data_IF_180205513906
#
_entry.id   IF_180205513906
#
_cell.length_a   1.000
_cell.length_b   1.000
_cell.length_c   1.000
_cell.angle_alpha   90.00
_cell.angle_beta   90.00
_cell.angle_gamma   90.00
#
_symmetry.space_group_name_H-M   'P 1'
#
loop_
_entity.id
_entity.type
_entity.pdbx_description
1 polymer ?
#
# COMPACT_ATOMS: atom_id res chain seq x y z
N UNK A 1 -72.92 -16.36 58.26
CA UNK A 1 -73.14 -14.74 57.69
C UNK A 1 -72.19 -13.82 58.79
N UNK A 2 -71.85 -12.66 58.08
CA UNK A 2 -71.06 -11.94 58.11
C UNK A 2 -69.63 -12.13 57.22
N UNK A 3 -69.23 -10.64 56.51
CA UNK A 3 -68.06 -10.83 55.14
C UNK A 3 -67.07 -10.51 55.83
N UNK A 4 -65.60 -11.07 55.61
CA UNK A 4 -64.73 -10.34 55.30
C UNK A 4 -63.80 -10.52 53.86
N UNK A 5 -63.48 -9.24 52.80
CA UNK A 5 -62.52 -9.81 51.77
C UNK A 5 -60.94 -9.30 52.33
N UNK A 6 -60.23 -10.08 51.17
CA UNK A 6 -58.46 -9.52 51.29
C UNK A 6 -58.87 -9.48 49.38
N UNK A 7 -57.84 -8.07 49.52
CA UNK A 7 -57.40 -8.09 48.34
C UNK A 7 -55.81 -8.20 48.18
N UNK A 8 -55.50 -9.48 47.11
CA UNK A 8 -53.96 -9.07 46.65
C UNK A 8 -53.77 -8.85 45.60
N UNK A 9 -52.77 -7.93 45.25
CA UNK A 9 -52.38 -7.13 44.52
C UNK A 9 -51.80 -7.02 43.32
N UNK A 10 -51.94 -7.04 42.23
CA UNK A 10 -51.21 -7.68 40.78
C UNK A 10 -50.43 -6.59 40.86
N UNK A 11 -48.99 -6.81 40.33
CA UNK A 11 -47.99 -5.91 40.11
C UNK A 11 -47.46 -6.23 38.44
N UNK A 12 -47.20 -5.33 37.67
CA UNK A 12 -47.49 -5.21 36.35
C UNK A 12 -45.86 -4.62 36.45
N UNK A 13 -44.90 -5.67 35.52
CA UNK A 13 -43.81 -5.58 35.63
C UNK A 13 -43.93 -5.03 33.97
N UNK A 14 -43.29 -3.54 34.07
CA UNK A 14 -42.70 -2.88 33.06
C UNK A 14 -41.47 -3.72 31.81
N UNK A 15 -41.55 -4.30 31.03
CA UNK A 15 -39.68 -4.81 30.44
C UNK A 15 -40.28 -3.63 29.16
N UNK A 16 -39.31 -2.45 29.42
CA UNK A 16 -38.44 -1.76 28.82
C UNK A 16 -38.28 -2.04 27.61
N UNK A 17 -38.63 -2.54 26.36
CA UNK A 17 -37.85 -2.53 24.67
C UNK A 17 -37.10 -1.88 24.50
N UNK A 18 -35.68 -1.62 24.79
CA UNK A 18 -34.33 -0.87 24.87
C UNK A 18 -33.66 -1.78 23.10
N UNK A 19 -35.54 -0.73 22.23
CA UNK A 19 -34.60 -0.85 20.86
C UNK A 19 -33.40 -0.35 20.31
N UNK A 20 -32.38 -0.97 20.12
CA UNK A 20 -31.09 -0.43 19.48
C UNK A 20 -31.33 -0.16 18.54
N UNK A 21 -31.08 1.45 17.96
CA UNK A 21 -30.68 1.90 16.70
C UNK A 21 -29.40 1.29 16.31
N UNK A 22 -29.48 0.03 15.53
CA UNK A 22 -28.27 0.23 14.68
C UNK A 22 -28.66 1.32 13.22
N UNK A 23 -27.76 2.37 13.69
CA UNK A 23 -27.58 3.05 12.52
C UNK A 23 -26.78 2.30 10.97
N UNK A 24 -27.69 2.13 10.15
CA UNK A 24 -26.83 1.61 9.14
C UNK A 24 -25.67 2.07 8.44
N UNK A 25 -24.68 1.81 8.48
CA UNK A 25 -23.46 2.32 7.78
C UNK A 25 -24.42 2.46 5.89
N UNK A 26 -24.19 4.09 5.80
CA UNK A 26 -24.55 4.27 4.22
C UNK A 26 -23.31 3.62 3.48
N UNK A 27 -24.19 3.33 2.63
CA UNK A 27 -23.19 2.84 1.67
C UNK A 27 -22.93 3.65 0.81
N UNK A 28 -21.11 3.63 0.54
CA UNK A 28 -20.29 4.59 -0.27
C UNK A 28 -21.19 4.14 -1.73
N UNK A 29 -21.53 5.19 -2.51
CA UNK A 29 -21.24 5.52 -3.77
C UNK A 29 -19.97 4.83 -4.78
N UNK A 30 -19.45 3.76 -4.82
CA UNK A 30 -18.52 3.68 -5.48
C UNK A 30 -18.08 3.72 -7.09
N UNK A 31 -19.46 3.89 -7.65
CA UNK A 31 -19.47 4.19 -8.98
C UNK A 31 -19.10 5.86 -9.61
N UNK A 32 -19.83 6.80 -8.43
CA UNK A 32 -19.83 8.08 -8.62
C UNK A 32 -18.42 9.10 -7.72
N UNK A 33 -17.69 9.53 -8.32
CA UNK A 33 -16.47 10.41 -7.52
C UNK A 33 -16.57 11.79 -7.86
N UNK A 34 -16.06 12.48 -6.55
CA UNK A 34 -15.91 14.05 -6.65
C UNK A 34 -14.84 14.51 -7.80
N UNK A 35 -14.93 15.16 -8.43
CA UNK A 35 -13.57 15.16 -9.48
C UNK A 35 -12.93 16.79 -8.60
N UNK A 36 -11.60 16.72 -8.97
CA UNK A 36 -10.98 17.88 -8.20
C UNK A 36 -9.92 17.54 -9.47
N UNK A 37 -8.85 18.83 -10.34
CA UNK A 37 -7.69 18.98 -11.04
C UNK A 37 -6.79 19.62 -10.37
N UNK A 38 -5.55 19.10 -10.54
CA UNK A 38 -4.65 19.46 -10.57
C UNK A 38 -3.51 20.28 -11.68
N UNK A 39 -3.51 21.04 -11.83
CA UNK A 39 -2.54 21.32 -12.98
C UNK A 39 -2.01 23.00 -12.53
N UNK A 40 -0.62 22.69 -12.96
CA UNK A 40 0.97 23.72 -12.52
C UNK A 40 0.72 25.13 -13.53
N UNK A 41 0.29 24.74 -14.88
CA UNK A 41 -0.67 25.69 -15.50
C UNK A 41 -2.09 27.01 -14.73
N UNK A 42 -2.17 26.72 -13.99
CA UNK A 42 -3.31 27.08 -13.12
C UNK A 42 -5.23 26.83 -14.00
N UNK A 43 -4.59 25.91 -15.26
CA UNK A 43 -6.19 25.77 -15.80
C UNK A 43 -7.57 24.88 -15.08
N UNK A 44 -6.55 24.14 -14.03
CA UNK A 44 -7.59 23.56 -12.86
C UNK A 44 -7.90 24.19 -11.71
N UNK A 45 -8.53 23.19 -11.23
CA UNK A 45 -8.71 23.77 -9.53
C UNK A 45 -7.93 23.89 -8.18
N UNK A 46 -6.78 23.41 -8.75
CA UNK A 46 -5.47 23.91 -7.70
C UNK A 46 -4.49 23.57 -8.58
N UNK A 47 -3.06 24.20 -8.53
CA UNK A 47 -2.00 24.20 -8.99
C UNK A 47 -1.07 22.95 -8.31
N UNK A 48 -1.28 23.03 -6.87
CA UNK A 48 -0.53 21.68 -6.08
C UNK A 48 -1.11 20.33 -5.87
N UNK A 49 -0.34 19.47 -5.90
CA UNK A 49 -1.01 18.78 -5.11
C UNK A 49 -1.73 18.37 -3.85
N UNK A 50 -0.59 19.00 -2.71
CA UNK A 50 -0.57 18.80 -1.58
C UNK A 50 -2.30 19.87 -1.32
N UNK A 51 -2.72 21.22 -1.88
CA UNK A 51 -3.50 21.90 -2.14
C UNK A 51 -5.23 21.09 -2.28
N UNK A 52 -4.80 20.29 -2.82
CA UNK A 52 -6.12 19.69 -3.92
C UNK A 52 -6.41 18.29 -2.72
N UNK A 53 -5.44 18.10 -2.00
CA UNK A 53 -5.56 16.91 -0.74
C UNK A 53 -5.92 17.67 0.67
N UNK A 54 -5.98 19.05 0.55
CA UNK A 54 -5.95 19.81 1.96
C UNK A 54 -7.45 19.93 1.67
N UNK A 55 -8.10 20.39 0.65
CA UNK A 55 -9.52 20.59 0.27
C UNK A 55 -10.50 19.74 0.76
N UNK A 56 -10.02 18.17 0.52
CA UNK A 56 -11.10 17.52 1.10
C UNK A 56 -11.40 17.16 2.73
N UNK A 57 -12.87 17.19 2.76
CA UNK A 57 -12.97 17.52 4.40
C UNK A 57 -12.53 16.42 5.06
N UNK A 58 -12.09 16.57 6.30
CA UNK A 58 -11.70 15.41 7.26
C UNK A 58 -13.13 14.70 7.77
N UNK A 59 -12.82 13.67 7.80
CA UNK A 59 -13.69 12.00 7.72
C UNK A 59 -14.59 11.62 6.26
N UNK A 60 -14.06 12.55 5.53
CA UNK A 60 -14.43 11.87 3.86
C UNK A 60 -15.12 10.55 4.07
N UNK A 61 -16.87 10.52 3.65
CA UNK A 61 -17.13 9.34 3.07
C UNK A 61 -17.65 9.01 1.58
N UNK A 62 -16.90 9.56 0.74
CA UNK A 62 -16.80 9.94 -0.66
C UNK A 62 -16.09 9.60 -1.13
N UNK A 63 -15.99 9.20 -2.64
CA UNK A 63 -15.06 8.89 -3.22
C UNK A 63 -14.67 10.48 -3.92
N UNK A 64 -13.57 10.91 -3.81
CA UNK A 64 -12.90 12.12 -4.65
C UNK A 64 -11.59 10.96 -5.29
N UNK A 65 -11.61 12.12 -6.55
CA UNK A 65 -10.86 11.72 -7.77
C UNK A 65 -10.02 13.08 -8.25
N UNK A 66 -8.79 12.43 -7.22
CA UNK A 66 -7.51 14.15 -7.91
C UNK A 66 -6.86 13.68 -9.28
N UNK A 67 -7.53 14.56 -9.89
CA UNK A 67 -6.42 14.20 -11.50
C UNK A 67 -5.78 15.20 -11.45
N UNK A 68 -4.54 14.91 -11.75
CA UNK A 68 -3.15 15.18 -11.66
C UNK A 68 -2.69 15.37 -12.98
N UNK A 69 -2.54 17.39 -13.91
CA UNK A 69 -1.82 16.89 -15.32
C UNK A 69 -0.36 16.81 -15.08
N UNK A 70 0.09 16.29 -16.13
CA UNK A 70 1.64 15.93 -16.56
C UNK A 70 2.05 17.15 -15.98
N UNK A 71 3.73 17.10 -14.88
CA UNK A 71 4.24 17.61 -14.56
C UNK A 71 5.06 17.16 -13.72
N UNK A 72 6.08 18.02 -13.13
CA UNK A 72 7.04 17.51 -12.02
C UNK A 72 6.46 18.58 -11.21
N UNK A 73 6.33 17.71 -9.96
CA UNK A 73 5.42 18.33 -8.74
C UNK A 73 6.50 17.89 -7.62
N UNK A 74 7.30 18.97 -7.33
CA UNK A 74 8.55 19.38 -6.02
C UNK A 74 7.67 19.17 -5.08
N UNK A 75 7.09 18.60 -4.49
CA UNK A 75 6.38 19.09 -2.75
C UNK A 75 6.13 17.32 -2.15
N UNK A 76 6.27 17.82 -1.03
CA UNK A 76 6.24 16.61 0.24
C UNK A 76 4.53 16.24 0.24
N UNK A 77 4.09 14.95 -0.60
CA UNK A 77 3.13 15.13 -0.51
C UNK A 77 2.18 14.15 1.05
N UNK A 78 1.05 14.23 1.65
CA UNK A 78 0.71 13.57 2.76
C UNK A 78 -0.69 13.71 2.28
N UNK A 79 -1.42 12.41 2.80
CA UNK A 79 -2.62 11.76 2.76
C UNK A 79 -3.11 11.57 4.12
N UNK A 80 -3.68 12.76 5.01
CA UNK A 80 -4.10 12.39 6.06
C UNK A 80 -4.95 11.31 6.53
N UNK A 81 -4.96 10.67 7.38
CA UNK A 81 -5.59 9.47 7.85
C UNK A 81 -6.73 9.88 8.02
N UNK A 82 -7.31 10.83 8.09
CA UNK A 82 -8.99 11.37 8.60
C UNK A 82 -9.48 11.73 6.95
N UNK A 83 -8.96 11.53 6.06
CA UNK A 83 -9.40 11.90 4.12
C UNK A 83 -9.22 10.47 3.86
N UNK A 84 -10.05 9.28 3.94
CA UNK A 84 -10.21 8.24 3.38
C UNK A 84 -11.01 8.35 1.92
N UNK A 85 -10.69 7.17 1.14
CA UNK A 85 -11.44 7.24 -0.13
C UNK A 85 -10.55 8.35 -1.45
N UNK A 86 -10.08 9.06 -1.24
CA UNK A 86 -8.84 9.56 -2.40
C UNK A 86 -8.21 8.97 -3.25
N UNK A 87 -9.00 8.79 -4.84
CA UNK A 87 -7.69 8.52 -5.67
C UNK A 87 -7.22 9.45 -6.10
N UNK A 88 -5.41 9.59 -6.29
CA UNK A 88 -4.77 10.06 -7.19
C UNK A 88 -3.79 9.89 -8.29
N UNK A 89 -4.78 10.75 -9.54
CA UNK A 89 -4.35 9.76 -10.58
C UNK A 89 -3.27 11.08 -11.41
N UNK A 90 -2.10 10.30 -11.72
CA UNK A 90 -1.50 11.19 -13.30
C UNK A 90 -2.25 10.84 -14.29
N UNK A 91 -1.99 11.11 -15.78
CA UNK A 91 -2.20 10.70 -16.67
C UNK A 91 -0.89 9.66 -17.43
N UNK A 92 -0.18 9.08 -17.41
CA UNK A 92 0.62 8.62 -17.52
C UNK A 92 2.02 8.19 -16.11
N UNK A 93 2.36 7.18 -16.10
CA UNK A 93 3.51 7.13 -14.66
C UNK A 93 4.72 7.92 -14.75
N UNK A 94 5.02 7.90 -16.64
CA UNK A 94 6.02 8.86 -17.38
C UNK A 94 6.07 10.29 -17.40
N UNK A 95 4.92 10.74 -17.12
CA UNK A 95 4.69 12.42 -17.08
C UNK A 95 3.58 13.05 -16.07
N UNK A 96 3.78 12.29 -14.95
CA UNK A 96 3.23 13.23 -13.61
C UNK A 96 4.09 12.61 -12.82
N UNK A 97 4.75 13.19 -12.16
CA UNK A 97 6.17 13.24 -11.49
C UNK A 97 6.07 14.14 -10.25
N UNK A 98 6.20 13.15 -8.93
CA UNK A 98 6.06 13.83 -7.23
C UNK A 98 7.59 13.25 -7.06
N UNK A 99 7.96 14.54 -6.53
CA UNK A 99 9.42 14.23 -6.86
C UNK A 99 9.97 15.13 -5.10
N UNK A 100 11.25 14.50 -4.59
CA UNK A 100 11.53 15.23 -3.57
C UNK A 100 12.80 14.19 -3.17
N UNK A 101 13.91 14.50 -2.16
CA UNK A 101 15.49 14.68 -2.25
C UNK A 101 16.02 14.63 -0.82
N UNK A 102 15.09 14.41 0.24
CA UNK A 102 15.27 13.92 2.03
C UNK A 102 15.55 12.72 2.20
N UNK A 103 16.72 12.84 2.94
CA UNK A 103 17.12 10.87 3.25
C UNK A 103 17.18 10.96 4.65
N UNK A 104 17.86 10.35 5.65
CA UNK A 104 17.87 9.92 6.94
C UNK A 104 16.48 9.33 7.59
N UNK A 105 16.02 9.84 8.74
CA UNK A 105 14.97 9.30 9.55
C UNK A 105 14.05 8.85 8.18
N UNK A 106 13.42 7.60 8.05
CA UNK A 106 13.02 6.40 7.67
C UNK A 106 11.21 7.18 7.88
N UNK A 107 11.18 7.84 8.50
CA UNK A 107 9.21 8.69 8.69
C UNK A 107 9.17 9.83 8.03
N UNK A 108 10.52 10.45 8.06
CA UNK A 108 10.39 11.92 7.84
C UNK A 108 11.30 12.25 6.22
N UNK A 109 11.57 11.27 5.50
CA UNK A 109 12.39 11.13 4.33
C UNK A 109 11.41 10.88 3.12
N UNK A 110 9.97 10.61 3.16
CA UNK A 110 8.63 10.20 2.55
C UNK A 110 9.07 11.40 1.41
N UNK A 111 9.00 11.17 0.21
CA UNK A 111 8.45 11.96 -0.93
C UNK A 111 6.70 11.99 -0.59
N UNK A 112 6.07 10.75 -0.71
CA UNK A 112 4.80 11.00 -0.37
C UNK A 112 4.31 9.46 0.61
N UNK A 113 3.52 10.60 1.62
CA UNK A 113 3.33 9.58 3.04
C UNK A 113 1.59 8.94 2.72
N UNK A 114 1.11 7.89 2.44
CA UNK A 114 -0.25 7.63 2.49
C UNK A 114 -0.84 7.12 3.57
N UNK A 115 -1.27 7.79 4.68
CA UNK A 115 -1.74 7.28 5.74
C UNK A 115 -3.12 7.35 6.04
N UNK A 116 -4.07 7.39 4.83
CA UNK A 116 -5.42 7.14 4.39
C UNK A 116 -6.04 5.92 4.64
N UNK A 117 -6.86 5.30 4.99
CA UNK A 117 -7.60 4.16 4.69
C UNK A 117 -8.23 4.62 2.76
N UNK A 118 -8.51 2.81 2.30
CA UNK A 118 -9.40 3.38 0.99
C UNK A 118 -8.16 4.13 -0.38
N UNK A 119 -7.05 4.70 -0.05
CA UNK A 119 -6.46 5.48 -0.82
C UNK A 119 -6.17 4.29 -2.52
N UNK A 120 -6.41 5.22 -3.77
CA UNK A 120 -5.77 4.80 -4.83
C UNK A 120 -5.09 5.64 -5.34
N UNK A 121 -3.37 5.42 -5.81
CA UNK A 121 -2.43 5.86 -6.77
C UNK A 121 -2.73 5.20 -7.96
N UNK A 122 -2.44 6.24 -8.85
CA UNK A 122 -2.70 5.49 -10.22
C UNK A 122 -1.77 6.56 -11.34
N UNK A 123 -0.66 5.84 -11.97
CA UNK A 123 0.11 6.24 -12.89
C UNK A 123 0.95 7.51 -12.79
N UNK A 124 1.62 7.43 -11.60
CA UNK A 124 2.48 8.41 -11.07
C UNK A 124 3.40 8.15 -10.74
N UNK A 125 4.34 8.79 -11.19
CA UNK A 125 6.24 8.61 -10.43
C UNK A 125 6.41 9.45 -9.41
N UNK A 126 6.25 8.62 -8.59
CA UNK A 126 6.92 8.40 -6.72
C UNK A 126 8.26 8.21 -6.75
N UNK A 127 9.05 9.62 -6.59
CA UNK A 127 10.45 9.56 -6.22
C UNK A 127 11.53 10.12 -5.07
N UNK A 128 12.21 9.50 -4.89
CA UNK A 128 13.05 10.82 -3.98
C UNK A 128 14.34 10.74 -4.08
N UNK A 129 14.94 11.46 -4.90
CA UNK A 129 16.60 11.65 -5.82
C UNK A 129 17.57 11.89 -4.48
N UNK A 130 17.26 11.63 -3.08
CA UNK A 130 18.57 11.90 -2.49
C UNK A 130 19.90 11.40 -3.02
N UNK A 131 19.56 9.83 -3.55
CA UNK A 131 20.64 8.99 -3.65
C UNK A 131 20.90 8.41 -3.00
N UNK A 132 21.93 7.74 -3.09
CA UNK A 132 22.99 6.36 -1.82
C UNK A 132 23.37 6.87 -0.78
N UNK A 133 23.20 7.82 -0.13
CA UNK A 133 23.72 8.36 1.19
C UNK A 133 23.44 7.70 2.66
N UNK A 134 22.02 7.56 2.10
CA UNK A 134 21.48 6.97 3.74
C UNK A 134 19.90 6.46 2.75
N UNK A 135 18.96 6.22 3.76
CA UNK A 135 17.62 5.50 3.54
C UNK A 135 16.94 7.04 3.02
N UNK A 136 16.24 6.70 2.04
CA UNK A 136 15.63 7.97 1.22
C UNK A 136 14.42 7.25 0.66
N UNK A 137 13.36 7.77 1.56
CA UNK A 137 11.81 6.72 0.85
C UNK A 137 11.31 7.56 -0.06
N UNK A 138 10.83 6.80 -1.32
CA UNK A 138 9.63 7.84 -2.30
C UNK A 138 8.53 7.71 -1.82
N UNK A 139 8.32 6.73 -1.07
CA UNK A 139 6.43 6.43 -0.68
C UNK A 139 6.63 5.70 0.75
N UNK A 140 5.83 6.15 1.64
CA UNK A 140 5.38 5.70 3.06
C UNK A 140 3.87 5.17 2.90
N UNK A 141 3.49 4.19 2.69
CA UNK A 141 1.88 3.92 2.92
C UNK A 141 2.30 3.44 4.61
N UNK A 142 1.10 3.34 5.02
CA UNK A 142 0.42 3.21 6.64
C UNK A 142 -1.24 2.94 6.45
N UNK A 143 -1.61 3.77 5.57
CA UNK A 143 -2.95 3.58 5.87
C UNK A 143 -3.97 2.62 5.44
N UNK A 144 -4.77 1.77 5.85
CA UNK A 144 -5.24 0.24 6.02
C UNK A 144 -6.20 0.28 4.54
N UNK A 145 -6.03 -0.43 3.62
CA UNK A 145 -6.75 -0.50 1.92
C UNK A 145 -6.30 0.18 1.23
N UNK A 146 -5.21 0.54 0.72
CA UNK A 146 -4.31 0.97 0.05
C UNK A 146 -3.96 0.59 -1.44
N UNK A 147 -4.24 0.68 -2.74
CA UNK A 147 -3.99 0.28 -3.99
C UNK A 147 -3.34 1.23 -4.74
N UNK A 148 -1.82 1.01 -5.38
CA UNK A 148 -1.83 1.19 -6.22
C UNK A 148 -1.64 0.31 -7.83
N UNK A 149 -1.88 1.73 -8.96
CA UNK A 149 -1.98 0.79 -10.31
C UNK A 149 -1.12 1.77 -11.36
N UNK A 150 -0.32 0.56 -12.13
CA UNK A 150 0.89 1.74 -12.95
C UNK A 150 1.34 2.87 -12.76
N UNK A 151 1.93 2.88 -10.84
CA UNK A 151 3.06 3.68 -10.53
C UNK A 151 4.56 3.34 -10.40
N UNK A 152 5.25 4.26 -10.69
CA UNK A 152 7.02 4.01 -10.90
C UNK A 152 7.09 4.75 -9.21
N UNK A 153 7.85 3.91 -8.45
CA UNK A 153 8.23 4.20 -7.32
C UNK A 153 10.00 3.94 -7.25
N UNK A 154 10.43 4.95 -6.85
CA UNK A 154 11.82 5.10 -7.39
C UNK A 154 13.00 5.98 -6.24
N UNK A 155 13.85 4.99 -5.45
CA UNK A 155 14.98 5.43 -4.89
C UNK A 155 16.02 4.80 -4.59
N UNK A 156 16.68 4.98 -3.92
CA UNK A 156 18.00 3.97 -3.51
C UNK A 156 17.64 2.94 -2.39
N UNK A 157 17.62 3.04 -0.78
CA UNK A 157 17.78 2.74 0.28
C UNK A 157 16.15 3.13 0.64
N UNK A 158 15.46 1.80 1.04
CA UNK A 158 14.26 2.03 1.87
C UNK A 158 13.26 2.64 0.75
N UNK A 159 13.59 2.23 -0.74
CA UNK A 159 12.09 3.15 -1.49
C UNK A 159 10.88 3.07 -1.18
N UNK A 160 10.28 2.10 -1.44
CA UNK A 160 8.77 1.81 -0.69
C UNK A 160 8.93 1.11 0.81
N UNK A 161 8.51 2.19 1.96
CA UNK A 161 8.18 1.88 3.09
C UNK A 161 6.79 1.48 3.21
N UNK A 162 6.44 0.03 2.98
CA UNK A 162 5.17 -0.38 3.11
C UNK A 162 4.75 -0.99 4.86
N UNK A 163 4.54 0.39 5.43
CA UNK A 163 4.76 0.28 6.97
C UNK A 163 3.89 -0.73 7.19
N UNK A 164 2.42 -0.33 7.29
CA UNK A 164 1.53 -1.62 8.12
C UNK A 164 -0.08 -0.86 7.16
N UNK A 165 -0.91 -2.15 6.89
CA UNK A 165 -2.01 -1.74 6.67
C UNK A 165 -2.07 -3.28 5.45
N UNK A 166 -3.08 -3.28 5.02
CA UNK A 166 -3.09 -4.21 3.46
C UNK A 166 -3.30 -3.33 2.14
N UNK A 167 -2.09 -4.12 1.53
CA UNK A 167 -1.93 -3.03 0.02
C UNK A 167 -1.88 -3.69 -0.81
N UNK A 168 -1.98 -3.00 -2.21
CA UNK A 168 -2.07 -3.80 -3.54
C UNK A 168 -1.47 -2.94 -4.22
N UNK A 169 -0.25 -3.62 -5.13
CA UNK A 169 0.19 -2.92 -5.79
C UNK A 169 0.28 -4.16 -7.08
N UNK A 170 -0.26 -3.29 -8.52
CA UNK A 170 -0.77 -4.05 -9.76
C UNK A 170 0.32 -3.40 -10.87
N UNK A 171 0.72 -4.02 -11.51
CA UNK A 171 1.52 -3.47 -12.95
C UNK A 171 2.55 -2.26 -12.44
N UNK A 172 2.93 -2.16 -10.94
CA UNK A 172 3.64 -1.00 -11.05
C UNK A 172 5.46 -1.35 -11.32
N UNK A 173 6.31 -0.32 -11.30
CA UNK A 173 7.72 -0.30 -11.53
C UNK A 173 8.26 -0.12 -10.16
N UNK A 174 8.93 -0.81 -9.75
CA UNK A 174 9.65 -0.21 -8.34
C UNK A 174 11.02 -0.85 -8.21
N UNK A 175 11.63 0.18 -8.04
CA UNK A 175 12.97 0.63 -7.86
C UNK A 175 13.89 0.90 -7.03
N UNK A 176 15.32 0.26 -6.45
CA UNK A 176 16.00 0.48 -5.25
C UNK A 176 17.39 -0.28 -4.97
N UNK A 177 18.16 -0.52 -4.24
CA UNK A 177 19.55 -0.89 -4.17
C UNK A 177 19.06 -1.89 -3.00
N UNK A 178 19.09 -1.08 -1.26
CA UNK A 178 19.23 -1.77 -0.07
C UNK A 178 17.48 -1.51 0.28
N UNK A 179 17.43 -2.94 0.38
CA UNK A 179 15.86 -2.99 1.53
C UNK A 179 14.74 -2.15 0.66
N UNK A 180 14.80 -2.02 -0.92
CA UNK A 180 13.91 -1.05 -0.81
C UNK A 180 12.59 -1.36 -1.15
N UNK A 181 12.42 -2.43 -0.68
CA UNK A 181 10.99 -2.85 -0.44
C UNK A 181 11.09 -3.22 0.91
N UNK A 182 10.38 -2.13 1.89
CA UNK A 182 10.00 -2.62 3.54
C UNK A 182 9.40 -2.19 4.18
N UNK A 183 8.97 -2.73 5.57
CA UNK A 183 7.85 -2.46 6.50
C UNK A 183 7.13 -3.91 6.94
N UNK A 184 5.86 -3.76 7.44
CA UNK A 184 5.15 -4.45 8.16
C UNK A 184 3.61 -5.13 7.58
N UNK A 185 3.21 -4.07 6.44
CA UNK A 185 2.17 -4.67 5.63
C UNK A 185 1.70 -5.62 5.12
N UNK A 186 1.14 -6.33 5.15
CA UNK A 186 0.26 -7.76 4.32
C UNK A 186 0.01 -7.06 3.00
N UNK A 187 0.54 -7.44 1.75
CA UNK A 187 0.84 -6.78 0.47
C UNK A 187 0.84 -7.55 -0.44
N UNK A 188 0.12 -7.59 -1.93
CA UNK A 188 0.59 -8.35 -2.64
C UNK A 188 1.01 -7.35 -4.21
N UNK A 189 2.40 -7.79 -4.88
CA UNK A 189 2.78 -6.91 -5.62
C UNK A 189 2.24 -8.16 -6.87
N UNK A 190 1.16 -7.90 -7.78
CA UNK A 190 0.96 -8.02 -8.59
C UNK A 190 1.76 -7.84 -10.25
N UNK A 191 2.18 -8.54 -10.52
CA UNK A 191 2.12 -8.22 -11.97
C UNK A 191 3.80 -7.36 -12.19
N UNK A 192 3.76 -6.28 -10.68
CA UNK A 192 4.62 -5.45 -11.18
C UNK A 192 6.18 -5.69 -12.02
N UNK A 193 7.15 -4.60 -12.19
CA UNK A 193 8.38 -5.19 -12.49
C UNK A 193 9.11 -4.58 -11.56
N UNK A 194 9.51 -5.23 -10.11
CA UNK A 194 10.82 -5.02 -9.68
C UNK A 194 12.17 -5.11 -9.35
N UNK A 195 12.60 -3.45 -9.61
CA UNK A 195 14.10 -3.96 -10.72
C UNK A 195 15.29 -3.43 -9.75
N UNK A 196 16.57 -4.34 -9.12
CA UNK A 196 17.66 -3.46 -8.47
C UNK A 196 18.55 -2.53 -8.75
N UNK A 197 18.85 -1.87 -8.80
CA UNK A 197 19.84 -0.81 -9.23
C UNK A 197 21.19 -0.83 -8.63
N UNK A 198 21.26 -1.74 -7.44
CA UNK A 198 22.71 -2.89 -6.65
C UNK A 198 23.61 -2.69 -7.48
N UNK A 199 25.10 -2.77 -7.26
CA UNK A 199 25.89 -3.18 -8.28
C UNK A 199 26.53 -4.30 -7.80
N UNK A 200 26.39 -4.26 -6.55
CA UNK A 200 27.06 -5.48 -5.65
C UNK A 200 25.87 -5.96 -4.33
N UNK A 201 25.60 -6.93 -4.04
CA UNK A 201 24.84 -7.52 -3.33
C UNK A 201 23.64 -6.84 -2.02
N UNK A 202 22.88 -5.85 -3.31
CA UNK A 202 21.73 -5.49 -2.71
C UNK A 202 20.64 -6.35 -2.47
N UNK A 203 19.50 -5.46 -1.04
CA UNK A 203 18.74 -6.60 -1.09
C UNK A 203 17.15 -6.09 -1.53
N UNK A 204 15.55 -6.43 -1.90
CA UNK A 204 14.93 -6.25 -2.20
C UNK A 204 14.29 -6.19 -1.24
N UNK A 205 14.12 -6.70 -0.48
CA UNK A 205 12.70 -6.53 0.35
C UNK A 205 13.56 -7.22 2.19
N UNK A 206 12.89 -5.95 2.77
CA UNK A 206 13.85 -6.09 4.09
C UNK A 206 12.30 -6.29 5.38
N UNK A 207 11.26 -7.19 5.25
CA UNK A 207 9.66 -7.45 6.09
C UNK A 207 9.87 -7.73 7.25
N UNK A 208 9.48 -6.76 8.08
CA UNK A 208 9.21 -6.61 9.64
C UNK A 208 7.89 -7.05 10.27
N UNK A 209 7.90 -8.35 10.43
CA UNK A 209 6.81 -9.09 10.98
C UNK A 209 7.26 -9.70 12.02
N UNK A 210 7.17 -9.47 13.56
CA UNK A 210 7.70 -9.45 14.55
C UNK A 210 6.52 -10.27 15.57
N UNK A 211 5.82 -11.37 15.22
CA UNK A 211 4.82 -12.59 15.66
C UNK A 211 4.32 -13.13 14.71
N UNK A 212 4.43 -14.68 15.18
CA UNK A 212 3.58 -15.31 14.09
C UNK A 212 1.75 -15.04 14.38
N UNK A 213 1.42 -14.88 14.95
CA UNK A 213 -0.17 -14.18 14.88
C UNK A 213 -0.21 -12.99 14.04
N UNK A 214 0.52 -11.98 13.98
CA UNK A 214 0.42 -10.90 13.00
C UNK A 214 0.29 -11.29 11.32
N UNK A 215 -1.19 -11.10 10.96
CA UNK A 215 -1.25 -11.43 9.18
C UNK A 215 -0.61 -10.19 8.85
N UNK A 216 0.91 -10.40 8.25
CA UNK A 216 1.37 -9.60 7.58
C UNK A 216 3.04 -10.11 6.18
N UNK A 217 3.06 -9.84 5.98
CA UNK A 217 3.98 -10.50 4.84
C UNK A 217 3.79 -9.83 3.22
N UNK A 218 4.97 -9.97 2.40
CA UNK A 218 4.74 -10.01 0.85
C UNK A 218 4.91 -10.70 0.27
N UNK A 219 3.87 -10.79 -0.87
CA UNK A 219 3.70 -11.61 -2.00
C UNK A 219 4.14 -10.98 -3.21
N UNK A 220 4.86 -11.49 -3.76
CA UNK A 220 5.40 -10.97 -5.09
C UNK A 220 4.47 -12.17 -6.54
N UNK A 221 3.76 -11.51 -7.03
CA UNK A 221 2.70 -12.79 -7.67
C UNK A 221 3.02 -12.77 -9.18
N UNK A 222 3.64 -13.26 -10.33
CA UNK A 222 3.58 -12.94 -11.63
C UNK A 222 4.45 -11.55 -12.00
N UNK A 223 5.25 -11.70 -10.73
CA UNK A 223 6.40 -10.53 -10.82
C UNK A 223 7.88 -10.25 -12.12
N UNK A 224 8.22 -9.39 -11.98
CA UNK A 224 9.76 -9.45 -13.26
C UNK A 224 10.50 -8.79 -12.35
N UNK A 225 11.68 -9.77 -11.65
CA UNK A 225 12.58 -9.39 -10.87
C UNK A 225 13.81 -9.65 -11.26
N UNK A 226 14.40 -7.80 -11.54
CA UNK A 226 15.47 -7.98 -12.47
C UNK A 226 16.76 -7.13 -11.79
N UNK A 227 17.99 -6.88 -11.84
CA UNK A 227 18.66 -6.10 -11.58
C UNK A 227 20.04 -5.51 -12.29
N UNK A 228 21.01 -4.53 -12.23
CA UNK A 228 21.91 -4.20 -12.98
C UNK A 228 23.29 -4.86 -12.30
N UNK A 229 23.12 -5.49 -11.17
CA UNK A 229 24.25 -6.29 -11.08
C UNK A 229 23.69 -7.63 -9.72
N UNK A 230 24.25 -7.72 -8.72
CA UNK A 230 23.62 -8.88 -8.06
C UNK A 230 23.08 -8.14 -6.64
N UNK A 231 21.96 -9.13 -6.10
CA UNK A 231 20.83 -8.85 -5.29
C UNK A 231 20.24 -9.77 -4.14
N UNK A 232 20.18 -9.71 -3.56
CA UNK A 232 19.04 -11.01 -2.63
C UNK A 232 17.83 -10.99 -2.84
N UNK A 233 17.06 -11.30 -2.58
CA UNK A 233 15.69 -11.40 -2.77
C UNK A 233 15.17 -11.08 -1.61
N UNK A 234 15.87 -10.93 -0.15
CA UNK A 234 15.26 -10.23 1.02
C UNK A 234 16.49 -10.93 2.03
N UNK A 235 15.91 -9.65 2.80
CA UNK A 235 16.63 -10.27 3.94
C UNK A 235 15.81 -9.97 5.62
N UNK A 236 15.54 -10.70 6.89
CA UNK A 236 14.46 -10.51 7.82
C UNK A 236 15.01 -9.31 8.84
N UNK A 237 14.12 -8.04 8.49
CA UNK A 237 14.28 -6.94 9.39
C UNK A 237 13.12 -7.45 10.55
N UNK A 238 11.98 -8.18 11.22
CA UNK A 238 11.71 -8.98 11.76
C UNK A 238 11.61 -10.31 12.22
N UNK A 239 11.38 -10.80 13.22
CA UNK A 239 11.98 -12.05 13.65
C UNK A 239 10.96 -12.91 12.85
N UNK A 240 9.90 -12.75 12.37
CA UNK A 240 8.86 -13.77 11.76
C UNK A 240 8.70 -13.34 10.03
N UNK A 241 9.66 -12.47 9.68
CA UNK A 241 9.55 -11.74 8.44
C UNK A 241 8.87 -13.04 7.43
N UNK A 242 8.02 -12.61 6.56
CA UNK A 242 7.33 -13.25 5.57
C UNK A 242 7.24 -13.05 4.12
N UNK A 243 8.06 -13.71 3.46
CA UNK A 243 7.91 -12.82 1.78
C UNK A 243 7.52 -14.15 1.16
N UNK A 244 7.18 -14.46 -0.08
CA UNK A 244 7.04 -15.29 -1.07
C UNK A 244 7.15 -14.63 -2.45
N UNK A 245 7.70 -15.72 -3.40
CA UNK A 245 7.48 -15.01 -4.46
C UNK A 245 7.29 -16.01 -5.56
N UNK A 246 6.02 -16.11 -5.91
CA UNK A 246 5.05 -17.05 -6.89
C UNK A 246 5.22 -16.64 -8.28
N UNK A 247 5.06 -17.32 -8.91
CA UNK A 247 4.77 -17.06 -10.71
C UNK A 247 6.10 -16.25 -11.18
N UNK A 248 7.09 -15.71 -10.43
CA UNK A 248 7.70 -14.78 -10.76
C UNK A 248 9.46 -14.85 -11.81
N UNK A 249 9.53 -14.16 -12.97
CA UNK A 249 10.74 -14.18 -13.33
C UNK A 249 11.86 -13.85 -12.90
N UNK A 250 13.02 -14.49 -12.71
CA UNK A 250 14.00 -13.83 -11.98
C UNK A 250 15.12 -13.99 -12.83
N UNK A 251 16.04 -12.60 -12.80
CA UNK A 251 17.22 -12.54 -13.98
C UNK A 251 18.24 -12.84 -13.30
N UNK A 252 19.30 -13.22 -13.95
CA UNK A 252 20.81 -13.58 -13.58
C UNK A 252 21.26 -12.63 -11.98
N UNK A 253 20.46 -11.52 -12.16
CA UNK A 253 20.74 -10.64 -10.86
C UNK A 253 20.54 -11.06 -9.45
N UNK A 254 19.95 -12.09 -9.50
CA UNK A 254 19.56 -12.92 -8.00
C UNK A 254 20.38 -13.54 -7.83
N UNK A 255 21.14 -13.57 -6.90
CA UNK A 255 22.33 -14.45 -6.25
C UNK A 255 22.16 -16.00 -5.93
N UNK A 256 23.16 -16.88 -6.65
CA UNK A 256 22.39 -18.31 -5.94
C UNK A 256 21.65 -18.26 -5.12
N UNK A 257 22.57 -18.23 -3.28
CA UNK A 257 21.57 -18.22 -2.16
C UNK A 257 20.63 -17.46 -1.90
N UNK A 258 20.36 -16.84 -2.84
CA UNK A 258 19.03 -16.06 -2.71
C UNK A 258 18.55 -14.97 -1.97
N UNK A 259 18.58 -15.49 -0.58
CA UNK A 259 18.19 -14.73 0.81
C UNK A 259 19.40 -14.52 1.34
N UNK A 260 19.58 -13.02 2.60
CA UNK A 260 20.33 -13.01 3.31
C UNK A 260 19.96 -12.95 4.62
N UNK A 261 20.56 -13.95 5.52
CA UNK A 261 20.40 -13.95 7.25
C UNK A 261 19.90 -12.98 7.82
N UNK A 262 20.55 -11.81 7.75
CA UNK A 262 21.22 -10.65 8.34
C UNK A 262 22.11 -10.86 9.36
N UNK A 263 22.80 -11.59 8.65
CA UNK A 263 23.74 -12.47 10.40
C UNK A 263 23.40 -12.66 11.43
N UNK A 264 22.01 -13.31 11.55
CA UNK A 264 21.03 -13.57 12.86
C UNK A 264 20.80 -15.49 12.53
N UNK A 265 21.25 -16.24 12.90
CA UNK A 265 20.88 -17.86 12.70
C UNK A 265 19.77 -17.95 13.46
N UNK A 266 19.27 -16.79 14.36
CA UNK A 266 17.93 -17.73 14.86
C UNK A 266 16.57 -16.41 14.16
N UNK A 267 16.55 -16.40 13.93
CA UNK A 267 15.79 -15.75 12.83
C UNK A 267 15.34 -17.19 11.85
N UNK A 268 16.22 -17.57 11.48
CA UNK A 268 16.34 -18.69 10.43
C UNK A 268 15.46 -19.37 10.63
N UNK A 269 14.84 -20.22 11.83
CA UNK A 269 13.76 -20.94 12.36
C UNK A 269 12.38 -20.51 12.38
N UNK A 270 12.26 -18.98 12.31
CA UNK A 270 10.93 -18.45 12.37
C UNK A 270 10.70 -18.09 11.34
N UNK A 271 10.94 -17.41 10.30
CA UNK A 271 11.18 -16.75 9.05
C UNK A 271 10.30 -17.43 7.86
N UNK A 272 9.64 -16.78 7.31
CA UNK A 272 8.76 -17.75 6.14
C UNK A 272 9.63 -17.29 4.70
N UNK A 273 10.41 -17.66 4.39
CA UNK A 273 11.20 -17.30 2.91
C UNK A 273 10.89 -17.67 1.74
N UNK A 274 9.91 -18.11 0.91
CA UNK A 274 9.70 -19.22 0.04
C UNK A 274 9.44 -18.46 -1.86
N UNK A 275 9.42 -19.73 -2.41
CA UNK A 275 9.57 -19.45 -3.76
C UNK A 275 8.69 -20.46 -4.73
N UNK A 276 7.62 -20.04 -5.43
CA UNK A 276 6.83 -21.07 -6.09
C UNK A 276 6.84 -20.61 -7.52
N UNK A 277 7.27 -21.88 -8.42
CA UNK A 277 7.33 -21.57 -9.49
C UNK A 277 8.13 -20.39 -10.48
N UNK A 278 9.22 -20.04 -9.65
CA UNK A 278 9.39 -18.62 -10.47
C UNK A 278 10.32 -19.37 -11.30
N UNK A 279 10.37 -18.60 -12.41
CA UNK A 279 11.50 -19.12 -13.35
C UNK A 279 12.55 -18.05 -13.84
N UNK A 280 13.30 -18.59 -14.74
CA UNK A 280 14.73 -17.52 -15.31
C UNK A 280 15.88 -17.87 -14.48
N UNK A 281 17.21 -17.03 -14.79
CA UNK A 281 18.40 -17.47 -14.46
C UNK A 281 18.80 -17.20 -13.12
N UNK A 282 17.94 -16.54 -12.45
CA UNK A 282 17.91 -16.07 -11.05
C UNK A 282 17.03 -17.47 -10.16
N UNK A 283 16.23 -18.37 -11.12
CA UNK A 283 15.24 -19.02 -9.80
C UNK A 283 15.71 -20.22 -9.95
N UNK A 284 17.17 -20.61 -10.15
CA UNK A 284 17.83 -21.78 -9.50
C UNK A 284 18.03 -21.94 -8.01
N UNK A 285 17.35 -23.03 -7.70
CA UNK A 285 17.28 -22.83 -6.27
C UNK A 285 18.40 -24.14 -5.34
N UNK A 286 19.10 -24.69 -6.39
CA UNK A 286 20.12 -25.68 -6.13
C UNK A 286 21.11 -25.09 -4.82
N UNK A 287 21.37 -23.91 -4.55
CA UNK A 287 22.32 -23.04 -4.42
C UNK A 287 21.36 -22.41 -3.08
N UNK A 288 20.18 -21.79 -2.82
CA UNK A 288 19.65 -21.48 -1.93
C UNK A 288 19.72 -21.63 -0.39
N UNK A 289 19.93 -20.72 0.50
CA UNK A 289 20.00 -21.12 1.86
C UNK A 289 18.84 -22.31 2.37
N UNK A 290 19.83 -23.00 3.13
CA UNK A 290 19.01 -24.37 3.54
C UNK A 290 17.35 -24.10 3.93
N UNK A 291 17.29 -22.44 4.81
CA UNK A 291 15.94 -22.10 5.48
C UNK A 291 14.82 -21.86 4.59
N UNK A 292 15.49 -21.95 2.98
CA UNK A 292 14.42 -21.10 2.32
C UNK A 292 13.47 -22.32 1.94
N UNK A 293 12.10 -21.75 1.55
CA UNK A 293 11.04 -23.06 0.88
C UNK A 293 10.50 -23.11 -0.24
N UNK A 294 11.00 -24.33 -0.85
CA UNK A 294 10.18 -24.41 -1.76
C UNK A 294 8.41 -24.66 -1.96
N UNK A 295 7.76 -24.21 -2.26
CA UNK A 295 6.36 -24.55 -2.13
C UNK A 295 5.37 -25.40 -2.73
N UNK A 296 4.84 -26.02 -2.23
CA UNK A 296 3.61 -27.06 -3.15
C UNK A 296 2.85 -26.56 -3.86
N UNK A 297 1.65 -27.01 -4.62
CA UNK A 297 0.51 -26.00 -5.13
C UNK A 297 -0.29 -25.62 -4.04
N UNK A 298 -0.19 -26.96 -3.14
CA UNK A 298 -1.35 -26.50 -2.04
C UNK A 298 -0.68 -25.43 -1.20
N UNK A 299 0.59 -25.72 -0.54
CA UNK A 299 1.05 -24.24 0.14
C UNK A 299 1.38 -23.27 -0.23
N UNK A 300 1.16 -22.86 -1.38
CA UNK A 300 1.10 -22.14 -2.81
C UNK A 300 0.05 -21.05 -2.57
N UNK A 301 -1.12 -22.15 -2.35
CA UNK A 301 -2.37 -21.42 -3.16
C UNK A 301 -2.78 -20.07 -1.90
N UNK A 302 -2.80 -20.20 -1.02
CA UNK A 302 -3.24 -19.01 -0.54
C UNK A 302 -2.65 -17.36 -0.56
N UNK A 303 -1.35 -17.65 -1.03
CA UNK A 303 -0.57 -16.51 -1.83
C UNK A 303 -0.54 -16.39 -3.29
N UNK A 304 -1.55 -17.27 -4.11
CA UNK A 304 -1.40 -16.98 -5.23
C UNK A 304 -3.22 -16.35 -5.66
N UNK A 305 -3.93 -16.11 -4.31
CA UNK A 305 -4.91 -15.12 -4.59
C UNK A 305 -4.79 -13.67 -3.74
N UNK A 306 -5.82 -12.68 -3.87
CA UNK A 306 -6.07 -11.31 -3.04
C UNK A 306 -6.04 -11.93 -1.36
N UNK A 307 -6.89 -12.92 -1.16
CA UNK A 307 -7.24 -13.36 0.25
C UNK A 307 -6.67 -12.72 1.21
N UNK A 308 -5.37 -12.98 1.17
CA UNK A 308 -4.37 -12.67 2.25
C UNK A 308 -4.84 -10.84 2.60
N UNK A 309 -4.69 -10.69 2.23
CA UNK A 309 -5.10 -8.52 2.06
C UNK A 309 -6.49 -8.34 1.88
N UNK A 310 -7.49 -9.56 2.17
CA UNK A 310 -9.11 -8.95 2.48
C UNK A 310 -9.22 -8.65 0.81
N UNK A 311 -9.12 -8.73 -0.42
CA UNK A 311 -9.02 -7.91 -1.65
C UNK A 311 -10.18 -7.95 -1.98
N UNK A 312 -11.26 -9.06 -2.19
CA UNK A 312 -12.25 -8.98 -2.62
C UNK A 312 -13.33 -7.56 -1.80
N UNK A 313 -13.02 -7.55 -0.49
CA UNK A 313 -13.91 -6.93 0.08
C UNK A 313 -13.52 -5.38 0.37
N UNK A 314 -12.69 -4.81 -0.45
CA UNK A 314 -12.37 -3.56 -0.77
C UNK A 314 -11.98 -2.96 -1.92
N UNK A 315 -10.79 -3.75 -2.79
CA UNK A 315 -10.42 -3.35 -3.73
C UNK A 315 -11.70 -3.07 -4.86
N UNK A 316 -11.49 -1.94 -5.06
CA UNK A 316 -12.91 -1.53 -6.21
C UNK A 316 -12.11 -0.29 -7.56
N UNK A 317 -12.95 -0.95 -8.46
CA UNK A 317 -13.20 -0.48 -9.56
C UNK A 317 -12.58 1.28 -9.90
N UNK A 318 -12.30 1.66 -10.94
CA UNK A 318 -12.22 3.05 -11.12
C UNK A 318 -13.87 3.46 -11.14
N UNK A 319 -13.82 4.75 -10.42
CA UNK A 319 -15.61 5.32 -10.89
C UNK A 319 -15.52 5.57 -12.50
N UNK A 320 -16.86 5.57 -12.11
CA UNK A 320 -17.51 5.63 -14.05
C UNK A 320 -17.90 6.77 -14.12
N UNK A 321 -18.64 7.25 -12.93
CA UNK A 321 -19.24 9.11 -13.22
C UNK A 321 -18.59 10.22 -12.07
N UNK A 322 -18.41 11.07 -12.77
CA UNK A 322 -17.80 12.23 -12.19
C UNK A 322 -18.59 13.60 -11.97
N UNK A 323 -18.31 13.88 -10.41
CA UNK A 323 -19.43 15.32 -10.24
C UNK A 323 -18.48 16.48 -9.88
N UNK A 324 -18.71 17.59 -10.00
CA UNK A 324 -18.07 18.63 -9.57
C UNK A 324 -18.07 18.76 -8.49
N UNK A 325 -16.87 18.97 -6.98
CA UNK A 325 -17.10 19.41 -6.32
C UNK A 325 -17.94 21.14 -5.88
N UNK A 326 -19.42 20.91 -5.19
CA UNK A 326 -19.67 22.32 -4.72
C UNK A 326 -19.31 23.42 -4.38
N UNK A 327 -18.22 22.61 -3.11
CA UNK A 327 -17.74 23.53 -2.39
C UNK A 327 -16.22 24.39 -3.69
N UNK A 328 -16.28 23.95 -4.45
CA UNK A 328 -14.93 24.61 -5.35
C UNK A 328 -15.57 25.62 -6.36
N UNK A 329 -17.10 25.40 -6.58
CA UNK A 329 -18.10 26.07 -7.39
C UNK A 329 -18.28 27.51 -6.84
N UNK A 330 -18.24 27.36 -5.41
CA UNK A 330 -18.14 28.83 -4.82
C UNK A 330 -16.97 29.75 -4.63
N UNK A 331 -16.12 29.08 -5.13
CA UNK A 331 -14.70 30.18 -4.64
C UNK A 331 -14.60 30.94 -5.94
N UNK A 332 -15.06 30.64 -7.22
CA UNK A 332 -15.15 31.05 -8.32
C UNK A 332 -16.38 32.03 -8.89
N UNK A 333 -17.14 32.24 -7.92
CA UNK A 333 -18.71 32.95 -8.33
C UNK A 333 -18.64 34.36 -7.25
N UNK A 334 -17.36 34.91 -6.99
CA UNK A 334 -17.23 35.47 -5.86
C UNK A 334 -16.27 36.83 -6.47
N UNK A 335 -16.06 36.91 -7.69
CA UNK A 335 -15.44 37.73 -8.20
C UNK A 335 -15.86 38.58 -9.91
N UNK A 336 -16.60 38.91 -9.93
CA UNK A 336 -17.22 40.05 -10.90
C UNK A 336 -18.77 40.27 -11.08
#
# INVERSE_FOLDING_TARGET
MEISGYIIAMTLAHTALFGSLMAAAASIDLSTAVLIRVDQSGKGDFKKIQDAIDSVPPNNSQLVFISVKPGVYREKVVVPADKPFITLSGTKASNTIITWSDGGNIFESPTFSVLASDFVGRFLTIQNTYGSGDKAVALRVSGDRAAFYGCRILSYQDTLLDDTGSHYYSNCYIEGATDFICGSAASIFESCHVHSISKNNGSITAQHRDSPTQNSGFTFLGCKITGTGSAYLGRPWGDYSTVVFALSYMSSAIVPAGWDSWASQTKQSTVFYAEYKCYGPGANRVQRVEWSQSLSKEEAAPFLTKAMIGGQSWLRGAPTYFRRSSTIVKSHSGNN
#
